data_IF_802760632007
#
_entry.id   IF_802760632007
#
_cell.length_a   1.000
_cell.length_b   1.000
_cell.length_c   1.000
_cell.angle_alpha   90.00
_cell.angle_beta   90.00
_cell.angle_gamma   90.00
#
_symmetry.space_group_name_H-M   'P 1'
#
loop_
_entity.id
_entity.type
_entity.pdbx_description
1 polymer ?
#
# COMPACT_ATOMS: atom_id res chain seq x y z
N UNK A 1 -24.71 20.47 -33.30
CA UNK A 1 -23.60 20.22 -32.54
C UNK A 1 -22.18 21.29 -32.52
N UNK A 2 -21.43 21.67 -31.16
CA UNK A 2 -20.60 21.70 -31.13
C UNK A 2 -19.27 20.95 -30.96
N UNK A 3 -18.27 21.75 -31.18
CA UNK A 3 -16.90 21.03 -31.15
C UNK A 3 -16.19 22.00 -30.29
N UNK A 4 -15.68 20.86 -29.22
CA UNK A 4 -14.39 21.41 -27.98
C UNK A 4 -13.18 20.44 -27.88
N UNK A 5 -12.70 21.31 -27.18
CA UNK A 5 -11.61 20.26 -27.02
C UNK A 5 -10.90 20.22 -25.54
N UNK A 6 -10.61 18.86 -25.06
CA UNK A 6 -10.71 18.02 -24.01
C UNK A 6 -9.75 19.12 -23.15
N UNK A 7 -9.89 19.49 -22.39
CA UNK A 7 -8.92 20.31 -21.14
C UNK A 7 -7.49 19.36 -20.73
N UNK A 8 -8.12 17.90 -20.66
CA UNK A 8 -6.89 16.94 -20.24
C UNK A 8 -5.92 16.12 -21.21
N UNK A 9 -6.51 15.98 -22.87
CA UNK A 9 -5.66 15.70 -23.69
C UNK A 9 -5.62 15.92 -24.91
N UNK A 10 -6.29 17.42 -25.09
CA UNK A 10 -6.42 18.15 -26.44
C UNK A 10 -7.40 17.59 -27.42
N UNK A 11 -7.54 17.01 -27.29
CA UNK A 11 -8.65 16.53 -28.37
C UNK A 11 -9.69 16.89 -28.49
N UNK A 12 -10.28 17.04 -29.76
CA UNK A 12 -11.73 17.63 -30.37
C UNK A 12 -12.07 16.49 -30.29
N UNK A 13 -13.69 16.62 -30.11
CA UNK A 13 -14.64 16.07 -29.39
C UNK A 13 -16.40 16.86 -29.76
N UNK A 14 -16.89 16.02 -30.21
CA UNK A 14 -18.71 17.25 -30.29
C UNK A 14 -19.53 16.99 -28.90
N UNK A 15 -19.97 17.89 -28.84
CA UNK A 15 -20.99 18.21 -27.64
C UNK A 15 -22.60 18.01 -28.44
N UNK A 16 -23.54 16.94 -28.61
CA UNK A 16 -24.28 16.58 -28.76
C UNK A 16 -25.33 17.92 -28.16
N UNK A 17 -25.50 18.19 -27.36
CA UNK A 17 -26.45 19.04 -26.58
C UNK A 17 -25.91 20.48 -25.63
N UNK A 18 -26.33 21.20 -25.04
CA UNK A 18 -25.43 22.43 -24.09
C UNK A 18 -25.78 22.01 -22.82
N UNK A 19 -24.78 20.87 -22.69
CA UNK A 19 -24.27 20.66 -21.05
C UNK A 19 -23.19 21.35 -21.36
N UNK A 20 -23.55 22.91 -21.31
CA UNK A 20 -22.40 24.01 -21.08
C UNK A 20 -21.25 23.41 -20.44
N UNK A 21 -21.09 22.69 -19.24
CA UNK A 21 -20.12 22.29 -18.82
C UNK A 21 -19.23 21.03 -19.19
N UNK A 22 -19.41 20.33 -20.66
CA UNK A 22 -18.64 19.75 -20.84
C UNK A 22 -17.11 20.12 -21.09
N UNK A 23 -16.46 19.57 -20.51
CA UNK A 23 -14.70 20.03 -20.49
C UNK A 23 -13.95 18.65 -20.87
N UNK A 24 -14.13 17.64 -21.14
CA UNK A 24 -13.76 16.44 -21.23
C UNK A 24 -14.37 15.35 -22.20
N UNK A 25 -13.73 15.29 -22.94
CA UNK A 25 -13.87 13.96 -24.22
C UNK A 25 -14.59 12.41 -23.84
N UNK A 26 -13.99 12.11 -22.44
CA UNK A 26 -14.31 10.99 -21.82
C UNK A 26 -14.48 11.17 -20.38
N UNK A 27 -14.93 9.98 -19.90
CA UNK A 27 -14.60 9.80 -18.35
C UNK A 27 -13.51 9.34 -17.54
N UNK A 28 -12.95 8.61 -18.70
CA UNK A 28 -11.78 8.63 -18.50
C UNK A 28 -10.70 9.30 -18.37
N UNK A 29 -10.69 10.71 -19.29
CA UNK A 29 -9.93 11.94 -19.57
C UNK A 29 -10.06 12.77 -17.99
N UNK A 30 -11.67 12.73 -17.56
CA UNK A 30 -12.15 13.37 -16.37
C UNK A 30 -11.30 12.59 -15.08
N UNK A 31 -11.43 11.52 -15.23
CA UNK A 31 -10.52 10.47 -13.86
C UNK A 31 -9.34 10.99 -13.68
N UNK A 32 -8.45 10.72 -15.10
CA UNK A 32 -7.25 11.07 -15.43
C UNK A 32 -6.87 12.50 -14.41
N UNK A 33 -7.75 13.31 -14.56
CA UNK A 33 -7.57 14.97 -13.88
C UNK A 33 -7.17 14.80 -12.35
N UNK A 34 -8.00 13.97 -11.48
CA UNK A 34 -8.39 14.00 -10.43
C UNK A 34 -6.90 12.90 -9.69
N UNK A 35 -6.56 12.08 -10.86
CA UNK A 35 -5.35 11.33 -10.36
C UNK A 35 -4.76 11.92 -10.81
N UNK A 36 -4.05 12.63 -11.05
CA UNK A 36 -2.75 13.83 -11.89
C UNK A 36 -2.59 14.39 -10.80
N UNK A 37 -3.88 15.23 -10.28
CA UNK A 37 -3.87 15.82 -9.02
C UNK A 37 -3.35 15.38 -7.87
N UNK A 38 -4.25 14.15 -7.59
CA UNK A 38 -3.97 13.82 -6.49
C UNK A 38 -2.50 13.27 -6.10
N UNK A 39 -2.25 12.86 -7.68
CA UNK A 39 -0.62 12.42 -7.19
C UNK A 39 0.41 13.87 -7.37
N UNK A 40 0.09 14.85 -8.12
CA UNK A 40 1.02 15.90 -7.55
C UNK A 40 0.71 16.59 -6.29
N UNK A 41 -0.34 16.36 -5.72
CA UNK A 41 -0.51 16.68 -3.92
C UNK A 41 0.82 15.57 -3.28
N UNK A 42 0.66 14.40 -3.67
CA UNK A 42 1.00 13.21 -2.94
C UNK A 42 2.69 13.64 -2.82
N UNK A 43 3.13 14.06 -4.15
CA UNK A 43 4.35 14.83 -4.70
C UNK A 43 4.95 15.66 -3.34
N UNK A 44 4.05 16.79 -3.43
CA UNK A 44 4.39 18.16 -2.55
C UNK A 44 4.32 17.18 -0.82
N UNK A 45 3.69 16.47 -0.90
CA UNK A 45 3.43 15.99 0.69
C UNK A 45 4.69 14.99 1.10
N UNK A 46 5.30 14.24 -0.03
CA UNK A 46 5.69 13.29 0.02
C UNK A 46 7.22 13.24 0.85
N UNK A 47 6.86 12.75 2.41
CA UNK A 47 8.18 12.19 3.04
C UNK A 47 8.99 11.00 3.24
N UNK A 48 10.13 11.11 2.41
CA UNK A 48 10.52 9.57 2.42
C UNK A 48 10.57 8.85 4.04
N UNK A 49 9.83 7.61 4.48
CA UNK A 49 10.41 7.20 5.78
C UNK A 49 12.16 6.77 5.70
N UNK A 50 12.15 7.77 6.83
CA UNK A 50 13.90 7.35 7.44
C UNK A 50 13.95 5.97 7.62
N UNK A 51 15.32 5.14 7.45
CA UNK A 51 15.41 4.27 7.89
C UNK A 51 15.26 4.06 8.94
N UNK A 52 14.83 2.84 9.39
CA UNK A 52 14.99 2.05 11.41
C UNK A 52 16.08 1.19 11.35
N UNK A 53 17.12 1.24 11.94
CA UNK A 53 17.91 0.44 12.25
C UNK A 53 17.29 0.02 13.22
N UNK A 54 17.18 -1.50 13.23
CA UNK A 54 16.57 -2.53 14.23
C UNK A 54 17.33 -3.70 14.43
N UNK A 55 17.42 -4.19 15.91
CA UNK A 55 17.90 -5.36 15.89
C UNK A 55 17.01 -6.91 15.62
N UNK A 56 17.62 -7.70 15.18
CA UNK A 56 16.83 -8.96 15.09
C UNK A 56 16.70 -9.92 16.17
N UNK A 57 15.63 -10.00 16.39
CA UNK A 57 15.01 -11.31 17.82
C UNK A 57 15.79 -12.03 17.54
N UNK A 58 15.77 -12.72 16.17
CA UNK A 58 16.68 -14.00 16.62
C UNK A 58 18.40 -14.01 16.22
N UNK A 59 18.90 -13.15 15.58
CA UNK A 59 20.41 -13.42 15.90
C UNK A 59 21.28 -11.99 16.17
N UNK A 60 20.26 -11.31 16.54
CA UNK A 60 21.00 -9.57 17.65
C UNK A 60 21.58 -8.88 16.90
N UNK A 61 21.81 -8.94 15.66
CA UNK A 61 22.31 -8.06 14.12
C UNK A 61 21.39 -6.54 13.87
N UNK A 62 22.29 -5.78 13.68
CA UNK A 62 21.29 -4.44 13.11
C UNK A 62 21.05 -4.49 11.69
N UNK A 63 20.28 -4.23 11.51
CA UNK A 63 19.88 -4.30 10.14
C UNK A 63 18.59 -3.00 9.79
N UNK A 64 19.28 -2.38 8.84
CA UNK A 64 17.90 -1.29 8.09
C UNK A 64 16.49 -1.74 7.59
N UNK A 65 15.33 -1.75 8.07
CA UNK A 65 14.60 -2.28 8.00
C UNK A 65 12.69 -1.12 8.26
N UNK A 66 12.00 -1.48 8.09
CA UNK A 66 10.78 -0.96 8.14
C UNK A 66 10.40 -1.18 9.70
N UNK A 67 9.94 0.20 10.09
CA UNK A 67 9.75 0.26 11.65
C UNK A 67 9.27 -1.16 12.67
N UNK A 68 8.32 -2.21 11.96
CA UNK A 68 7.83 -3.13 12.76
C UNK A 68 8.44 -4.41 12.10
N UNK A 69 9.69 -4.54 11.96
CA UNK A 69 10.57 -5.19 11.13
C UNK A 69 10.78 -6.12 12.26
N UNK A 70 10.83 -7.39 12.11
CA UNK A 70 11.57 -8.27 13.70
C UNK A 70 12.96 -9.25 13.43
N UNK A 71 12.87 -9.45 12.43
CA UNK A 71 14.08 -10.71 11.92
C UNK A 71 14.43 -9.64 10.08
N UNK A 72 16.25 -9.96 10.75
CA UNK A 72 16.69 -9.66 9.35
C UNK A 72 16.71 -10.17 7.68
N UNK A 73 16.75 -9.92 7.06
CA UNK A 73 16.44 -10.82 5.84
C UNK A 73 17.22 -11.90 5.68
N UNK A 74 17.76 -12.57 6.17
CA UNK A 74 18.22 -14.06 6.48
C UNK A 74 17.74 -14.90 8.06
N UNK A 75 17.74 -14.22 8.74
CA UNK A 75 16.31 -15.01 9.80
C UNK A 75 14.91 -14.92 9.60
N UNK A 76 14.80 -13.91 8.76
CA UNK A 76 13.27 -13.88 7.73
C UNK A 76 12.59 -15.40 7.48
N UNK A 77 13.65 -15.93 6.27
CA UNK A 77 13.91 -17.01 5.54
C UNK A 77 13.26 -18.11 6.33
N UNK A 78 13.81 -18.12 7.52
CA UNK A 78 13.50 -19.13 8.53
C UNK A 78 12.59 -19.17 9.71
N UNK A 79 12.01 -17.77 9.59
CA UNK A 79 11.03 -17.42 10.43
C UNK A 79 9.48 -17.20 10.17
N UNK A 80 9.27 -17.41 8.18
CA UNK A 80 8.33 -17.66 7.72
C UNK A 80 7.45 -19.01 7.96
N UNK A 81 7.94 -20.26 8.49
CA UNK A 81 7.72 -21.04 9.26
C UNK A 81 7.51 -21.28 10.71
N UNK A 82 7.63 -20.69 11.17
CA UNK A 82 7.25 -19.60 12.92
C UNK A 82 5.79 -18.74 13.10
N UNK A 83 5.11 -18.66 12.22
CA UNK A 83 3.72 -18.03 12.35
C UNK A 83 2.40 -18.82 12.53
N UNK A 84 2.87 -20.19 11.55
CA UNK A 84 1.99 -21.34 11.25
C UNK A 84 2.05 -22.26 12.49
N UNK A 85 3.29 -22.27 13.45
CA UNK A 85 3.23 -22.75 14.53
C UNK A 85 2.07 -22.27 15.91
N UNK A 86 2.50 -20.85 16.00
CA UNK A 86 1.75 -20.11 17.10
C UNK A 86 0.33 -20.23 16.84
N UNK A 87 -0.07 -20.35 16.20
CA UNK A 87 -1.87 -20.28 15.80
C UNK A 87 -2.60 -21.88 16.26
N UNK A 88 -1.37 -22.93 16.45
CA UNK A 88 -1.78 -24.50 16.77
C UNK A 88 -2.10 -24.61 18.25
N UNK A 89 -1.60 -24.22 19.17
CA UNK A 89 -1.32 -24.24 20.47
C UNK A 89 -1.97 -23.55 21.52
N UNK A 90 -3.27 -23.74 21.48
CA UNK A 90 -3.94 -23.25 21.98
C UNK A 90 -5.76 -24.09 22.32
N UNK A 91 -5.93 -25.23 22.28
CA UNK A 91 -6.56 -26.10 22.55
C UNK A 91 -6.60 -27.85 23.42
N UNK A 92 -5.33 -27.66 24.23
CA UNK A 92 -5.56 -28.67 25.76
C UNK A 92 -5.11 -28.26 26.76
N UNK A 93 -5.90 -28.20 27.28
CA UNK A 93 -6.08 -27.66 28.76
C UNK A 93 -6.00 -28.99 29.67
N UNK A 94 -5.10 -29.22 30.80
CA UNK A 94 -4.98 -29.87 32.08
C UNK A 94 -5.38 -30.64 32.16
N UNK A 95 -4.83 -31.97 32.25
CA UNK A 95 -5.01 -32.62 33.86
C UNK A 95 -3.73 -33.18 34.14
N UNK A 96 -2.81 -32.31 35.06
CA UNK A 96 -1.96 -33.34 36.07
C UNK A 96 -2.56 -33.77 37.18
N UNK A 97 -1.87 -34.75 37.71
CA UNK A 97 -1.25 -35.83 38.90
C UNK A 97 -0.15 -36.19 38.81
N UNK A 98 0.76 -35.90 39.17
CA UNK A 98 2.22 -36.89 39.19
C UNK A 98 2.01 -37.84 40.16
N UNK A 99 3.00 -38.73 40.41
CA UNK A 99 2.43 -39.92 41.17
C UNK A 99 2.86 -40.10 42.80
N UNK A 100 2.37 -40.38 43.82
CA UNK A 100 3.27 -40.99 44.51
C UNK A 100 2.49 -42.01 45.45
#
# INVERSE_FOLDING_TARGET
MKLKYCRFCGKSFTVSAPRFAAVYCSDRCRGNTVRCKAHERHRQTYKPRQPHEISCLKCGKTFVGRGNARYCINCLTDGSRYMTKLLHNRSEGVNGSDPV
#
